data_IF_043333936097
#
_entry.id   IF_043333936097
#
_cell.length_a   1.000
_cell.length_b   1.000
_cell.length_c   1.000
_cell.angle_alpha   90.00
_cell.angle_beta   90.00
_cell.angle_gamma   90.00
#
_symmetry.space_group_name_H-M   'P 1'
#
loop_
_entity.id
_entity.type
_entity.pdbx_description
1 polymer ?
#
# COMPACT_ATOMS: atom_id res chain seq x y z
N UNK A 1 -0.26 10.18 -7.33
CA UNK A 1 0.95 9.67 -6.50
C UNK A 1 1.52 8.40 -6.87
N UNK A 2 2.56 7.86 -7.15
CA UNK A 2 2.60 6.27 -7.38
C UNK A 2 3.59 5.15 -6.30
N UNK A 3 3.54 4.47 -5.39
CA UNK A 3 5.35 3.94 -4.63
C UNK A 3 5.22 2.40 -5.03
N UNK A 4 5.89 2.20 -4.65
CA UNK A 4 6.76 0.90 -4.79
C UNK A 4 7.51 0.49 -3.83
N UNK A 5 7.24 -0.78 -3.37
CA UNK A 5 7.98 -1.45 -2.05
C UNK A 5 8.02 -2.96 -2.20
N UNK A 6 8.74 -3.49 -1.54
CA UNK A 6 8.70 -4.91 -0.81
C UNK A 6 8.60 -4.90 0.51
N UNK A 7 7.94 -6.29 0.35
CA UNK A 7 8.09 -6.93 1.89
C UNK A 7 7.52 -8.54 1.76
N UNK A 8 8.38 -9.15 2.93
CA UNK A 8 8.38 -10.28 3.31
C UNK A 8 7.20 -10.94 3.60
N UNK A 9 6.02 -9.80 3.75
CA UNK A 9 4.72 -10.65 3.96
C UNK A 9 4.09 -10.95 2.50
N UNK A 10 3.26 -11.94 2.76
CA UNK A 10 2.65 -12.51 2.32
C UNK A 10 1.41 -11.69 1.14
N UNK A 11 1.35 -11.99 -0.17
CA UNK A 11 0.76 -11.40 -0.88
C UNK A 11 -1.29 -10.60 -0.22
N UNK A 12 -1.60 -11.66 0.39
CA UNK A 12 -3.23 -11.70 1.13
C UNK A 12 -2.85 -10.61 2.12
N UNK A 13 -1.74 -11.15 2.68
CA UNK A 13 -1.87 -10.73 4.56
C UNK A 13 -1.51 -9.37 4.10
N UNK A 14 -0.89 -8.94 3.13
CA UNK A 14 -1.13 -7.11 2.72
C UNK A 14 -1.89 -6.46 2.30
N UNK A 15 -2.79 -7.04 1.23
CA UNK A 15 -4.47 -6.90 1.10
C UNK A 15 -5.07 -7.02 2.41
N UNK A 16 -4.95 -7.66 3.00
CA UNK A 16 -5.38 -7.92 4.82
C UNK A 16 -5.11 -6.57 5.68
N UNK A 17 -4.18 -5.73 5.53
CA UNK A 17 -3.73 -5.25 6.33
C UNK A 17 -4.17 -4.17 5.54
N UNK A 18 -4.39 -3.69 3.92
CA UNK A 18 -4.41 -2.96 3.93
C UNK A 18 -5.83 -1.93 3.77
N UNK A 19 -6.81 -3.51 4.01
CA UNK A 19 -8.20 -3.50 4.38
C UNK A 19 -8.51 -2.49 5.69
N UNK A 20 -7.75 -3.24 6.51
CA UNK A 20 -7.82 -2.67 8.20
C UNK A 20 -7.56 -1.23 8.30
N UNK A 21 -6.17 -0.83 6.97
CA UNK A 21 -5.69 0.68 6.90
C UNK A 21 -6.49 1.49 6.33
N UNK A 22 -7.04 0.99 5.15
CA UNK A 22 -8.17 2.02 4.52
C UNK A 22 -9.45 1.76 4.39
N UNK A 23 -10.28 0.57 4.46
CA UNK A 23 -10.68 -0.10 4.43
C UNK A 23 -12.44 0.73 5.32
N UNK A 24 -13.42 0.21 4.94
CA UNK A 24 -14.88 0.69 5.77
C UNK A 24 -14.76 1.12 6.80
N UNK A 25 -13.84 0.16 7.58
CA UNK A 25 -13.83 -0.28 8.93
C UNK A 25 -12.58 0.70 9.97
N UNK A 26 -11.56 1.10 8.83
CA UNK A 26 -10.52 1.84 8.93
C UNK A 26 -11.19 3.59 9.35
N UNK A 27 -10.39 4.13 10.30
CA UNK A 27 -10.26 5.64 10.26
C UNK A 27 -10.31 6.56 8.99
N UNK A 28 -10.09 5.70 8.01
CA UNK A 28 -10.54 6.56 6.58
C UNK A 28 -11.61 6.28 6.01
N UNK A 29 -12.23 5.10 6.13
CA UNK A 29 -13.65 4.78 6.22
C UNK A 29 -14.00 4.53 4.64
N UNK A 30 -12.99 4.36 4.13
CA UNK A 30 -12.80 4.15 1.95
C UNK A 30 -14.03 2.88 1.94
N UNK A 31 -14.51 2.93 1.06
CA UNK A 31 -15.31 2.09 -0.01
C UNK A 31 -14.18 0.83 -0.94
N UNK A 32 -14.21 -0.40 -0.02
CA UNK A 32 -13.31 -1.28 -0.81
C UNK A 32 -13.33 -2.24 -1.80
N UNK A 33 -12.72 -2.31 -2.98
CA UNK A 33 -13.51 -3.32 -4.01
C UNK A 33 -13.12 -4.85 -3.79
N UNK A 34 -14.08 -5.56 -3.97
CA UNK A 34 -13.78 -7.03 -3.54
C UNK A 34 -13.63 -8.08 -4.98
N UNK A 35 -13.34 -8.87 -5.10
CA UNK A 35 -13.03 -10.08 -6.20
C UNK A 35 -11.90 -10.11 -6.66
N UNK A 36 -10.72 -9.37 -6.29
CA UNK A 36 -9.22 -9.38 -7.21
C UNK A 36 -8.40 -10.14 -6.22
N UNK A 37 -7.44 -11.65 -6.06
CA UNK A 37 -6.56 -11.68 -6.00
C UNK A 37 -5.35 -11.01 -5.01
N UNK A 38 -5.09 -10.31 -5.72
CA UNK A 38 -3.93 -9.59 -6.05
C UNK A 38 -4.39 -8.10 -5.98
N UNK A 39 -5.31 -7.54 -5.62
CA UNK A 39 -5.80 -5.82 -5.98
C UNK A 39 -6.65 -5.38 -5.09
N UNK A 40 -6.52 -4.21 -4.46
CA UNK A 40 -7.83 -4.14 -3.80
C UNK A 40 -7.92 -2.56 -3.95
N UNK A 41 -9.08 -2.04 -4.64
CA UNK A 41 -9.24 -0.58 -4.69
C UNK A 41 -10.00 -0.06 -3.73
N UNK A 42 -9.55 1.46 -2.94
CA UNK A 42 -10.22 2.06 -1.96
C UNK A 42 -10.63 3.60 -2.24
N UNK A 43 -12.10 3.93 -2.48
CA UNK A 43 -12.93 4.77 -2.91
C UNK A 43 -13.12 5.42 -1.43
N UNK A 44 -13.45 6.68 -1.89
CA UNK A 44 -13.94 7.92 -1.41
C UNK A 44 -13.25 9.66 -0.74
N UNK A 45 -13.70 10.39 0.02
CA UNK A 45 -13.09 11.44 0.17
C UNK A 45 -12.86 12.64 -0.90
N UNK A 46 -13.06 11.93 -2.61
CA UNK A 46 -12.77 12.90 -3.55
C UNK A 46 -11.77 11.76 -3.95
N UNK A 47 -11.11 10.57 -3.68
CA UNK A 47 -10.10 10.12 -4.28
C UNK A 47 -9.52 9.11 -4.22
N UNK A 48 -8.60 8.35 -4.61
CA UNK A 48 -8.92 6.80 -3.64
C UNK A 48 -7.28 6.34 -3.79
N UNK A 49 -7.45 4.79 -3.56
CA UNK A 49 -5.86 4.28 -3.14
C UNK A 49 -5.93 3.10 -3.96
N UNK A 50 -4.90 2.62 -4.64
CA UNK A 50 -5.09 1.22 -5.38
C UNK A 50 -4.11 0.10 -4.70
N UNK A 51 -4.10 -0.74 -4.12
CA UNK A 51 -2.94 -1.06 -3.61
C UNK A 51 -3.04 -2.82 -4.69
N UNK A 52 -1.46 -2.94 -5.47
CA UNK A 52 -1.33 -4.39 -6.07
C UNK A 52 -0.15 -5.18 -5.85
N UNK A 53 -0.70 -6.27 -5.46
CA UNK A 53 0.56 -7.12 -5.16
C UNK A 53 0.68 -8.16 -5.99
N UNK A 54 2.50 -8.27 -6.08
CA UNK A 54 2.96 -9.27 -6.95
C UNK A 54 4.17 -10.11 -6.19
N UNK A 55 3.65 -11.30 -6.22
CA UNK A 55 4.97 -12.24 -5.33
C UNK A 55 6.32 -12.46 -6.49
N UNK A 56 7.27 -12.21 -5.54
CA UNK A 56 8.85 -12.35 -6.40
C UNK A 56 9.47 -13.20 -5.41
N UNK A 57 9.53 -14.25 -5.51
CA UNK A 57 10.55 -15.51 -4.99
C UNK A 57 9.46 -15.67 -3.69
N UNK A 58 10.68 -15.21 -2.58
CA UNK A 58 10.15 -15.05 -1.22
C UNK A 58 9.78 -13.77 -0.89
N UNK A 59 9.60 -12.86 -1.98
CA UNK A 59 9.06 -11.23 -1.44
C UNK A 59 7.84 -11.50 -2.22
N UNK A 60 7.01 -10.50 -1.75
CA UNK A 60 5.91 -9.70 -2.36
C UNK A 60 6.36 -8.13 -2.83
N UNK A 61 6.26 -7.70 -4.05
CA UNK A 61 5.82 -6.32 -4.57
C UNK A 61 4.88 -5.26 -3.92
N UNK A 62 4.40 -4.21 -3.66
CA UNK A 62 3.47 -3.83 -3.18
C UNK A 62 3.69 -2.36 -4.24
N UNK A 63 2.68 -2.19 -4.92
CA UNK A 63 2.51 -1.20 -5.89
C UNK A 63 1.14 -0.66 -5.04
N UNK A 64 1.38 1.03 -5.13
CA UNK A 64 0.37 1.46 -4.41
C UNK A 64 0.04 2.84 -5.38
N UNK A 65 -1.29 3.29 -5.71
CA UNK A 65 -1.50 4.45 -6.64
C UNK A 65 -2.44 4.84 -5.53
N UNK A 66 -2.18 6.54 -5.62
CA UNK A 66 -2.69 7.16 -4.31
C UNK A 66 -3.08 8.75 -5.33
N UNK A 67 -4.58 9.23 -5.09
CA UNK A 67 -5.15 10.34 -4.96
C UNK A 67 -5.84 11.13 -3.52
N UNK A 68 -5.33 12.19 -3.18
CA UNK A 68 -5.74 12.72 -1.87
C UNK A 68 -5.40 12.27 -0.68
N UNK A 69 -4.70 10.91 -0.65
CA UNK A 69 -4.17 10.09 0.81
C UNK A 69 -2.79 9.25 0.48
N UNK A 70 -1.59 10.70 0.06
CA UNK A 70 -0.15 10.85 -0.06
C UNK A 70 -0.03 10.18 1.15
N UNK A 71 -0.39 10.72 2.47
CA UNK A 71 0.23 10.77 3.35
C UNK A 71 0.23 9.34 4.62
N UNK A 72 -1.01 8.84 4.56
CA UNK A 72 -1.63 7.17 4.55
C UNK A 72 -0.82 6.64 3.85
N UNK A 73 -0.91 6.50 2.83
CA UNK A 73 -0.12 5.21 1.75
C UNK A 73 1.24 5.54 2.40
N UNK A 74 1.79 6.43 2.54
CA UNK A 74 3.36 6.34 2.79
C UNK A 74 3.46 5.55 4.03
N UNK A 75 2.61 5.95 5.40
CA UNK A 75 2.60 5.62 6.54
C UNK A 75 2.18 4.17 6.40
N UNK A 76 1.22 3.84 6.09
CA UNK A 76 0.97 1.76 5.16
C UNK A 76 2.46 1.79 5.36
N UNK A 77 2.84 2.22 4.09
CA UNK A 77 4.51 1.72 3.62
C UNK A 77 5.42 1.32 4.68
N UNK A 78 5.44 2.61 5.63
CA UNK A 78 6.67 2.75 6.44
C UNK A 78 6.19 1.60 7.57
N UNK A 79 5.31 1.13 7.48
CA UNK A 79 4.51 0.04 8.69
C UNK A 79 4.88 -1.58 7.92
N UNK A 80 5.29 -1.67 7.27
CA UNK A 80 5.34 -2.70 6.00
C UNK A 80 6.82 -3.45 6.85
N UNK A 81 6.76 -4.58 7.31
CA UNK A 81 8.17 -5.36 7.48
C UNK A 81 8.81 -5.67 6.07
N UNK A 82 10.23 -4.89 5.72
CA UNK A 82 10.61 -5.14 4.52
C UNK A 82 12.26 -5.86 5.00
N UNK A 83 13.13 -5.89 3.96
CA UNK A 83 14.02 -6.10 4.14
C UNK A 83 15.02 -5.17 5.03
N UNK A 84 16.43 -5.39 5.27
CA UNK A 84 16.69 -4.25 6.01
C UNK A 84 17.55 -2.72 5.32
N UNK A 85 17.33 -1.81 5.69
CA UNK A 85 17.58 -0.83 4.82
C UNK A 85 16.47 -0.25 3.90
N UNK A 86 15.47 -0.92 3.79
CA UNK A 86 14.27 -0.63 2.65
C UNK A 86 13.68 0.51 2.99
N UNK A 87 13.42 0.77 4.66
CA UNK A 87 12.64 2.07 4.69
C UNK A 87 13.83 3.21 4.52
N UNK A 88 15.08 3.34 4.42
CA UNK A 88 15.79 3.87 4.01
C UNK A 88 15.85 4.55 2.57
N UNK A 89 16.07 3.46 1.72
CA UNK A 89 15.64 3.63 0.38
C UNK A 89 14.26 4.23 -0.32
N UNK A 90 13.06 3.48 0.73
CA UNK A 90 11.56 4.42 0.30
C UNK A 90 11.76 5.79 0.55
N UNK A 91 12.13 6.14 2.08
CA UNK A 91 12.61 7.56 2.31
C UNK A 91 13.21 8.11 1.27
N UNK A 92 14.03 7.86 0.60
CA UNK A 92 15.47 8.02 -0.46
C UNK A 92 14.74 8.54 -1.71
N UNK A 93 13.31 7.79 -2.02
CA UNK A 93 12.66 7.85 -3.02
C UNK A 93 11.62 8.66 -3.17
N UNK A 94 10.94 8.62 -1.78
CA UNK A 94 10.29 10.06 -1.30
C UNK A 94 10.21 11.39 -1.59
N UNK A 95 11.79 11.33 -0.49
CA UNK A 95 12.30 12.95 -0.76
C UNK A 95 12.48 13.49 -2.76
N UNK A 96 12.73 12.48 -3.42
CA UNK A 96 12.65 13.11 -4.79
C UNK A 96 11.21 13.70 -5.50
N UNK A 97 10.16 13.04 -4.96
CA UNK A 97 9.12 13.56 -5.87
C UNK A 97 8.19 14.81 -5.10
N UNK A 98 9.46 16.50 -4.49
CA UNK A 98 8.89 17.70 -4.18
C UNK A 98 9.18 18.66 -5.20
#
# INVERSE_FOLDING_TARGET
MRYLAETRLPADEVLTRAERAFGPRSRLGLTSSEGMPNRRAFLGGGGHIVVTTLRRGDRTQVTLETREFDREVRQFLEELPGPPGWLDRLRARLRRAR
#
